data_IF_889546103199
#
_entry.id   IF_889546103199
#
_cell.length_a   1.000
_cell.length_b   1.000
_cell.length_c   1.000
_cell.angle_alpha   90.00
_cell.angle_beta   90.00
_cell.angle_gamma   90.00
#
_symmetry.space_group_name_H-M   'P 1'
#
loop_
_entity.id
_entity.type
_entity.pdbx_description
1 polymer ?
#
# COMPACT_ATOMS: atom_id res chain seq x y z
N UNK A 1 -4.15 7.19 1.77
CA UNK A 1 -2.84 6.70 2.11
C UNK A 1 -1.66 6.91 1.41
N UNK A 2 -1.20 8.09 1.87
CA UNK A 2 -0.29 8.96 0.99
C UNK A 2 0.78 7.78 1.21
N UNK A 3 1.79 7.35 -0.27
CA UNK A 3 2.75 7.13 -0.18
C UNK A 3 3.87 7.57 0.75
N UNK A 4 4.36 7.88 1.57
CA UNK A 4 5.55 8.05 2.56
C UNK A 4 7.05 7.19 1.97
N UNK A 5 6.73 7.41 0.46
CA UNK A 5 7.97 6.54 -0.33
C UNK A 5 8.84 7.84 -0.49
N UNK A 6 10.33 7.79 -0.62
CA UNK A 6 11.56 8.88 -0.69
C UNK A 6 11.22 8.91 -2.42
N UNK A 7 11.87 10.12 -2.72
CA UNK A 7 11.48 10.57 -4.03
C UNK A 7 11.88 9.91 -5.07
N UNK A 8 13.22 9.26 -4.54
CA UNK A 8 14.33 8.42 -5.51
C UNK A 8 13.18 7.03 -5.65
N UNK A 9 12.66 6.44 -5.18
CA UNK A 9 11.50 5.25 -5.32
C UNK A 9 10.52 5.61 -6.14
N UNK A 10 10.21 7.11 -5.99
CA UNK A 10 8.88 7.46 -6.69
C UNK A 10 9.44 7.76 -8.34
N UNK A 11 10.76 8.22 -8.08
CA UNK A 11 11.05 7.87 -9.74
C UNK A 11 11.31 7.18 -10.52
N UNK A 12 10.69 5.82 -9.89
CA UNK A 12 11.27 4.39 -10.53
C UNK A 12 9.86 4.19 -11.20
N UNK A 13 8.83 4.31 -10.44
CA UNK A 13 6.84 4.15 -10.69
C UNK A 13 6.38 5.33 -11.17
N UNK A 14 6.83 6.38 -11.16
CA UNK A 14 5.82 7.59 -11.85
C UNK A 14 7.09 8.47 -12.80
N UNK A 15 5.87 9.19 -13.40
CA UNK A 15 6.33 10.16 -14.42
C UNK A 15 7.06 11.15 -13.89
N UNK A 16 8.28 11.79 -14.23
CA UNK A 16 9.12 12.58 -13.57
C UNK A 16 8.35 14.01 -13.25
N UNK A 17 7.45 14.13 -14.37
CA UNK A 17 6.36 15.45 -14.65
C UNK A 17 5.52 15.26 -13.27
N UNK A 18 5.23 14.30 -13.04
CA UNK A 18 4.47 14.36 -11.89
C UNK A 18 4.98 14.64 -10.35
N UNK A 19 6.45 14.14 -10.13
CA UNK A 19 6.98 13.85 -9.40
C UNK A 19 7.35 15.69 -8.89
N UNK A 20 7.48 16.46 -10.53
CA UNK A 20 7.65 17.48 -10.56
C UNK A 20 6.81 18.58 -9.91
N UNK A 21 5.28 18.30 -10.09
CA UNK A 21 4.26 19.04 -9.76
C UNK A 21 4.07 18.63 -8.25
N UNK A 22 4.65 17.82 -7.93
CA UNK A 22 4.64 17.14 -6.27
C UNK A 22 5.76 18.08 -5.29
N UNK A 23 6.96 18.09 -6.14
CA UNK A 23 7.74 19.21 -5.49
C UNK A 23 6.95 20.39 -5.59
N UNK A 24 6.65 20.98 -6.39
CA UNK A 24 6.20 22.14 -6.58
C UNK A 24 5.51 22.21 -5.56
N UNK A 25 3.78 21.87 -5.37
CA UNK A 25 3.43 21.79 -4.57
C UNK A 25 3.60 21.73 -2.89
N UNK A 26 4.75 20.99 -2.23
CA UNK A 26 5.54 20.95 -1.40
C UNK A 26 6.11 21.90 -1.26
N UNK A 27 6.50 23.18 -1.68
CA UNK A 27 7.56 24.06 -1.80
C UNK A 27 5.81 25.06 -1.29
N UNK A 28 4.73 25.29 -2.16
CA UNK A 28 3.64 26.08 -1.98
C UNK A 28 3.36 25.82 -0.51
N UNK A 29 3.13 24.56 0.11
CA UNK A 29 2.59 24.02 1.38
C UNK A 29 3.54 24.92 2.07
N UNK A 30 4.77 24.89 2.10
CA UNK A 30 5.95 25.30 2.87
C UNK A 30 5.66 26.98 3.11
N UNK A 31 5.89 27.47 1.74
CA UNK A 31 5.39 28.86 1.81
C UNK A 31 4.54 29.76 2.46
N UNK A 32 3.45 29.01 2.47
CA UNK A 32 2.42 29.35 3.49
C UNK A 32 2.58 29.11 4.83
N UNK A 33 3.14 28.12 4.95
CA UNK A 33 3.31 27.69 6.47
C UNK A 33 4.02 28.83 7.11
N UNK A 34 4.91 29.10 6.46
CA UNK A 34 5.99 30.33 6.56
C UNK A 34 5.71 31.63 7.23
N UNK A 35 4.37 31.78 6.31
CA UNK A 35 3.79 32.71 6.17
C UNK A 35 4.78 33.98 4.87
N UNK A 36 5.26 33.81 4.19
CA UNK A 36 5.79 34.46 3.49
C UNK A 36 4.92 35.02 2.19
N UNK A 37 5.11 36.32 2.34
CA UNK A 37 4.21 37.10 1.40
C UNK A 37 4.72 36.87 0.00
N UNK A 38 6.12 36.11 -0.49
CA UNK A 38 6.50 36.52 -1.75
C UNK A 38 6.75 34.60 -2.10
N UNK A 39 5.99 34.17 -3.14
CA UNK A 39 6.33 32.61 -4.03
C UNK A 39 7.51 33.35 -4.70
N UNK A 40 8.56 32.10 -4.23
CA UNK A 40 9.20 31.75 -5.38
C UNK A 40 9.43 32.15 -6.84
N UNK A 41 10.24 32.83 -7.45
CA UNK A 41 10.07 33.19 -9.16
C UNK A 41 10.59 31.98 -9.52
N UNK A 42 9.85 31.75 -11.13
CA UNK A 42 10.11 30.25 -11.82
C UNK A 42 11.69 30.42 -11.94
N UNK A 43 12.83 30.65 -11.65
CA UNK A 43 13.98 30.30 -11.56
C UNK A 43 14.59 29.76 -10.57
N UNK A 44 14.05 30.07 -9.36
CA UNK A 44 14.10 29.95 -8.01
C UNK A 44 13.80 28.50 -7.73
N UNK A 45 12.22 28.63 -8.25
CA UNK A 45 11.56 27.05 -8.04
C UNK A 45 12.10 26.09 -9.11
N UNK A 46 12.69 25.74 -10.26
CA UNK A 46 13.25 25.41 -11.46
C UNK A 46 14.56 24.62 -10.04
N UNK A 47 15.18 25.91 -10.26
CA UNK A 47 16.26 25.32 -9.27
C UNK A 47 16.27 24.58 -7.75
N UNK A 48 15.26 24.75 -7.32
CA UNK A 48 14.96 24.06 -6.06
C UNK A 48 14.19 22.98 -5.90
N UNK A 49 13.70 22.75 -6.85
CA UNK A 49 13.48 21.08 -7.71
C UNK A 49 14.79 20.20 -8.68
N UNK A 50 15.61 21.16 -9.07
CA UNK A 50 16.92 20.26 -9.59
C UNK A 50 17.43 20.02 -8.33
N UNK A 51 17.27 20.93 -6.95
CA UNK A 51 18.07 20.38 -5.44
C UNK A 51 17.13 18.95 -4.71
N UNK A 52 16.23 19.42 -5.18
CA UNK A 52 15.59 18.03 -4.06
C UNK A 52 15.64 16.69 -5.33
N UNK A 53 15.19 16.70 -6.54
CA UNK A 53 15.48 15.46 -7.17
C UNK A 53 17.38 14.81 -7.34
N UNK A 54 18.30 15.64 -6.91
CA UNK A 54 19.33 15.51 -7.10
C UNK A 54 19.58 15.21 -5.65
N UNK A 55 19.77 15.89 -4.58
CA UNK A 55 20.46 15.91 -3.63
C UNK A 55 19.70 15.40 -2.27
N UNK A 56 18.08 15.67 -2.84
CA UNK A 56 17.36 15.26 -1.53
C UNK A 56 16.34 13.60 -2.10
N UNK A 57 16.87 13.31 -2.59
CA UNK A 57 15.88 12.26 -3.03
C UNK A 57 16.00 11.16 -2.07
N UNK A 58 16.66 10.72 -0.84
CA UNK A 58 16.32 10.25 0.19
C UNK A 58 14.61 10.45 0.85
N UNK A 59 14.98 11.67 0.54
CA UNK A 59 13.52 12.59 1.54
C UNK A 59 12.19 11.93 0.86
N UNK A 60 11.14 11.84 1.89
CA UNK A 60 9.78 11.77 0.98
C UNK A 60 9.59 13.17 1.17
N UNK A 61 8.38 13.41 0.45
CA UNK A 61 7.55 15.21 0.66
C UNK A 61 7.09 15.40 1.96
N UNK A 62 6.44 14.02 2.82
CA UNK A 62 6.12 14.39 4.09
C UNK A 62 7.72 14.81 4.88
N UNK A 63 8.30 14.23 4.49
CA UNK A 63 10.20 14.11 5.20
C UNK A 63 10.14 15.67 5.40
N UNK A 64 10.43 15.96 4.05
CA UNK A 64 10.42 17.89 3.51
C UNK A 64 9.41 18.52 4.40
N UNK A 65 8.12 18.14 4.38
CA UNK A 65 7.38 19.21 4.71
C UNK A 65 8.05 19.12 6.60
N UNK A 66 7.53 17.76 6.73
CA UNK A 66 7.88 17.60 8.44
C UNK A 66 9.31 18.65 8.94
N UNK A 67 10.81 18.71 8.15
CA UNK A 67 11.64 19.34 8.30
C UNK A 67 10.77 20.83 8.58
N UNK A 68 10.56 21.39 8.00
CA UNK A 68 10.03 22.71 8.28
C UNK A 68 9.07 22.86 9.15
N UNK A 69 8.29 22.07 9.40
CA UNK A 69 7.36 21.87 10.47
C UNK A 69 8.50 21.94 11.82
N UNK A 70 9.42 20.76 12.34
CA UNK A 70 10.39 20.93 13.03
C UNK A 70 11.24 22.35 13.35
N UNK A 71 11.46 22.98 12.17
CA UNK A 71 12.20 23.99 12.32
C UNK A 71 11.24 24.67 13.19
N UNK A 72 10.09 25.13 12.34
CA UNK A 72 9.14 26.43 13.14
C UNK A 72 8.66 25.55 14.72
N UNK A 73 8.62 24.80 15.21
CA UNK A 73 8.86 24.12 16.49
C UNK A 73 9.80 24.32 17.52
N UNK A 74 11.42 24.76 16.64
CA UNK A 74 12.78 24.92 17.41
C UNK A 74 13.52 23.96 17.88
N UNK A 75 13.20 23.05 16.69
CA UNK A 75 13.85 21.36 17.22
C UNK A 75 14.92 21.49 16.50
N UNK A 76 15.62 22.24 15.76
CA UNK A 76 16.65 22.11 15.37
C UNK A 76 17.44 23.43 16.05
N UNK A 77 19.17 23.43 16.07
CA UNK A 77 19.44 24.31 16.03
C UNK A 77 20.00 25.47 15.16
N UNK A 78 19.15 25.82 14.38
CA UNK A 78 19.17 26.56 13.19
C UNK A 78 18.39 27.64 13.23
N UNK A 79 19.03 28.43 13.21
CA UNK A 79 18.49 30.19 12.62
C UNK A 79 17.69 30.29 11.77
N UNK A 80 15.95 30.36 12.13
CA UNK A 80 15.16 30.13 11.56
C UNK A 80 14.43 31.57 10.31
N UNK A 81 15.70 32.56 10.42
CA UNK A 81 15.29 33.60 9.94
C UNK A 81 15.57 33.72 8.34
N UNK A 82 14.20 33.54 7.81
CA UNK A 82 14.12 33.91 6.33
C UNK A 82 13.66 35.24 5.98
N UNK A 83 14.76 36.54 5.55
CA UNK A 83 14.50 37.58 5.42
C UNK A 83 14.18 37.59 4.23
N UNK A 84 12.48 37.48 4.77
CA UNK A 84 11.39 37.51 3.58
C UNK A 84 11.15 37.15 2.25
N UNK A 85 12.62 36.05 2.50
CA UNK A 85 12.74 35.37 0.72
C UNK A 85 12.61 33.81 0.94
N UNK A 86 12.22 33.13 0.42
CA UNK A 86 12.11 31.49 0.24
C UNK A 86 13.48 31.39 -0.81
N UNK A 87 14.99 31.09 -0.13
CA UNK A 87 15.73 31.12 -1.21
C UNK A 87 16.06 29.60 -1.22
N UNK A 88 17.14 28.92 -1.86
CA UNK A 88 17.65 28.00 -1.99
C UNK A 88 18.61 27.43 -0.73
N UNK A 89 19.14 28.80 0.04
CA UNK A 89 20.26 28.42 1.01
C UNK A 89 19.28 27.99 2.42
N UNK A 90 17.95 28.78 2.14
CA UNK A 90 17.22 28.79 3.04
C UNK A 90 16.82 26.82 3.20
N UNK A 91 16.28 26.49 2.29
CA UNK A 91 15.46 25.26 2.09
C UNK A 91 16.55 24.08 2.43
N UNK A 92 18.12 24.69 1.78
CA UNK A 92 19.32 23.09 1.95
C UNK A 92 19.51 23.17 2.94
N UNK A 93 19.45 24.29 4.00
CA UNK A 93 20.20 24.44 5.96
C UNK A 93 18.87 23.59 6.56
N UNK A 94 17.61 23.72 6.50
CA UNK A 94 16.94 22.69 6.89
C UNK A 94 16.77 21.64 6.51
N UNK A 95 16.57 21.18 5.28
CA UNK A 95 16.77 19.69 5.02
C UNK A 95 17.77 19.03 5.62
N UNK A 96 19.71 19.87 5.42
CA UNK A 96 20.66 19.19 6.28
C UNK A 96 20.27 19.21 7.92
N UNK A 97 19.87 20.18 8.71
CA UNK A 97 19.11 19.67 10.00
C UNK A 97 18.29 18.56 9.96
N UNK A 98 17.63 18.38 9.01
CA UNK A 98 16.53 17.43 9.40
C UNK A 98 17.00 16.01 8.80
N UNK A 99 18.32 16.24 8.43
CA UNK A 99 19.12 14.62 8.13
C UNK A 99 19.92 14.22 9.14
N UNK A 100 20.02 15.26 9.75
CA UNK A 100 20.90 15.41 11.51
C UNK A 100 20.04 14.53 12.14
N UNK A 101 19.13 15.47 12.40
CA UNK A 101 18.25 14.99 13.68
C UNK A 101 17.34 13.60 13.33
N UNK A 102 17.07 13.35 12.19
CA UNK A 102 16.85 12.10 11.19
C UNK A 102 17.74 10.90 12.00
N UNK A 103 19.02 11.00 11.58
CA UNK A 103 20.42 9.83 12.03
C UNK A 103 20.69 9.74 13.48
N UNK A 104 20.01 11.27 14.38
CA UNK A 104 20.11 10.85 15.88
C UNK A 104 18.54 9.99 16.65
N UNK A 105 17.67 10.45 15.84
CA UNK A 105 16.74 10.21 16.38
C UNK A 105 15.45 8.75 15.90
N UNK A 106 16.38 8.67 14.64
CA UNK A 106 16.51 7.54 14.39
C UNK A 106 16.40 6.42 15.36
N UNK A 107 15.95 5.53 15.72
CA UNK A 107 16.31 4.29 16.75
C UNK A 107 17.41 3.75 16.01
N UNK A 108 18.74 3.47 16.65
CA UNK A 108 19.62 2.26 15.75
C UNK A 108 18.67 1.53 16.31
N UNK A 109 18.32 0.86 15.29
CA UNK A 109 18.06 -0.69 14.97
C UNK A 109 19.58 -1.58 15.56
N UNK A 110 19.83 -2.07 16.70
CA UNK A 110 20.57 -2.93 16.90
C UNK A 110 21.16 -3.41 15.60
N UNK A 111 22.71 -2.80 15.38
CA UNK A 111 23.20 -3.74 14.41
C UNK A 111 23.47 -5.15 14.34
N UNK A 112 22.31 -6.01 14.64
CA UNK A 112 22.22 -7.64 14.25
C UNK A 112 23.11 -7.23 12.88
N UNK A 113 24.27 -7.53 12.61
CA UNK A 113 24.66 -7.97 11.41
C UNK A 113 23.43 -8.87 10.42
N UNK A 114 23.52 -8.18 9.11
CA UNK A 114 22.32 -8.66 8.34
C UNK A 114 23.00 -10.62 8.12
N UNK A 115 22.80 -11.22 9.32
CA UNK A 115 21.84 -12.74 9.09
C UNK A 115 20.92 -12.63 8.24
N UNK A 116 21.07 -12.17 7.03
CA UNK A 116 19.38 -12.53 6.15
C UNK A 116 18.50 -13.70 7.19
N UNK A 117 17.65 -13.09 7.69
CA UNK A 117 16.63 -14.16 8.20
C UNK A 117 16.95 -15.63 7.76
N UNK A 118 17.82 -16.55 8.34
CA UNK A 118 17.50 -17.79 7.80
C UNK A 118 16.05 -18.31 7.49
N UNK A 119 16.59 -19.34 6.09
CA UNK A 119 15.46 -19.45 5.55
C UNK A 119 14.40 -19.95 6.59
N UNK A 120 13.66 -20.37 6.54
CA UNK A 120 12.68 -21.39 7.53
C UNK A 120 13.18 -22.55 7.33
N UNK A 121 13.48 -23.38 8.26
CA UNK A 121 13.93 -24.65 8.20
C UNK A 121 12.09 -24.88 7.33
N UNK A 122 12.26 -26.69 7.23
CA UNK A 122 11.60 -27.24 7.02
C UNK A 122 10.13 -27.92 8.00
N UNK A 123 11.11 -28.11 9.31
CA UNK A 123 9.93 -27.60 10.05
C UNK A 123 9.19 -26.41 10.51
N UNK A 124 9.91 -25.48 10.86
CA UNK A 124 9.32 -23.90 10.50
C UNK A 124 8.43 -24.13 9.50
N UNK A 125 8.67 -23.94 8.56
CA UNK A 125 7.94 -24.11 6.97
C UNK A 125 6.19 -24.90 7.56
N UNK A 126 6.40 -26.50 7.68
CA UNK A 126 5.91 -27.02 8.34
C UNK A 126 4.59 -26.48 9.91
N UNK A 127 5.26 -25.88 10.64
CA UNK A 127 4.60 -25.46 11.35
C UNK A 127 3.93 -24.32 11.20
N UNK A 128 4.35 -23.20 10.24
CA UNK A 128 3.76 -22.32 9.72
C UNK A 128 2.31 -22.29 8.40
N UNK A 129 2.36 -23.76 8.22
CA UNK A 129 1.84 -24.05 6.98
C UNK A 129 0.19 -25.23 8.49
N UNK A 130 0.72 -25.64 9.31
CA UNK A 130 -0.32 -25.80 9.92
C UNK A 130 -0.87 -24.80 10.59
N UNK A 131 0.01 -24.33 11.59
CA UNK A 131 -0.93 -22.38 12.17
C UNK A 131 -1.34 -21.87 11.26
N UNK A 132 -1.10 -21.64 9.97
CA UNK A 132 -2.39 -21.14 8.99
C UNK A 132 -3.69 -21.95 8.93
N UNK A 133 -4.11 -23.09 8.32
CA UNK A 133 -4.56 -24.06 8.38
C UNK A 133 -5.86 -24.15 9.80
N UNK A 134 -5.04 -23.78 11.04
CA UNK A 134 -5.81 -23.88 12.38
C UNK A 134 -6.07 -22.41 12.22
N UNK A 135 -5.86 -21.64 12.11
CA UNK A 135 -6.75 -19.89 12.22
C UNK A 135 -7.88 -20.46 10.93
N UNK A 136 -7.71 -20.84 9.96
CA UNK A 136 -8.54 -20.72 8.91
C UNK A 136 -9.76 -21.66 9.51
N UNK A 137 -9.63 -22.87 10.14
CA UNK A 137 -10.51 -23.97 10.88
C UNK A 137 -11.84 -22.29 11.79
N UNK A 138 -10.79 -22.32 12.17
CA UNK A 138 -11.23 -21.14 13.42
C UNK A 138 -11.96 -19.79 12.77
N UNK A 139 -11.75 -19.32 11.79
CA UNK A 139 -12.20 -17.97 10.51
C UNK A 139 -13.47 -19.37 10.37
N UNK A 140 -13.58 -20.57 9.50
CA UNK A 140 -14.78 -21.07 9.60
C UNK A 140 -16.12 -21.08 10.16
N UNK A 141 -15.15 -21.78 11.56
CA UNK A 141 -16.39 -21.49 12.88
C UNK A 141 -17.19 -20.28 12.84
N UNK A 142 -16.55 -19.26 12.87
CA UNK A 142 -17.00 -18.16 13.18
C UNK A 142 -17.70 -17.61 12.13
N UNK A 143 -17.65 -17.81 10.26
CA UNK A 143 -18.22 -17.99 9.44
C UNK A 143 -19.95 -18.55 9.23
N UNK A 144 -19.47 -19.78 9.97
CA UNK A 144 -20.91 -20.81 10.23
C UNK A 144 -21.54 -19.86 11.13
N UNK A 145 -20.99 -19.87 12.31
CA UNK A 145 -21.90 -18.44 13.73
C UNK A 145 -22.53 -17.03 12.93
N UNK A 146 -21.71 -16.49 12.36
CA UNK A 146 -21.98 -15.10 11.98
C UNK A 146 -22.22 -14.90 10.62
N UNK A 147 -22.02 -15.86 9.95
CA UNK A 147 -22.14 -15.50 8.40
C UNK A 147 -20.93 -14.83 7.65
N UNK A 148 -20.10 -14.32 8.35
CA UNK A 148 -19.14 -13.01 7.96
C UNK A 148 -17.51 -13.51 8.12
N UNK A 149 -16.63 -13.60 6.79
CA UNK A 149 -15.66 -14.11 6.89
C UNK A 149 -14.36 -13.60 7.35
N UNK A 150 -13.95 -13.98 8.81
CA UNK A 150 -13.19 -13.08 9.50
C UNK A 150 -11.91 -13.41 9.18
N UNK A 151 -11.56 -12.79 7.64
CA UNK A 151 -10.30 -12.71 7.48
C UNK A 151 -9.71 -11.97 6.25
N UNK A 152 -8.74 -11.22 6.69
CA UNK A 152 -8.33 -10.16 5.71
C UNK A 152 -7.69 -10.32 4.39
N UNK A 153 -6.99 -11.39 3.94
CA UNK A 153 -6.56 -11.72 2.77
C UNK A 153 -7.10 -12.80 2.47
N UNK A 154 -8.17 -12.47 1.60
CA UNK A 154 -8.58 -13.66 0.35
C UNK A 154 -8.27 -14.74 -0.11
N UNK A 155 -7.42 -13.99 -1.19
CA UNK A 155 -6.04 -13.90 -2.19
C UNK A 155 -5.71 -15.24 -1.53
N UNK A 156 -4.56 -15.05 -0.91
CA UNK A 156 -3.91 -15.56 0.07
C UNK A 156 -4.70 -17.49 0.70
N UNK A 157 -5.98 -17.17 1.02
CA UNK A 157 -6.58 -18.05 1.48
C UNK A 157 -6.88 -18.92 0.43
N UNK A 158 -7.68 -18.24 -0.87
CA UNK A 158 -8.04 -19.26 -2.02
C UNK A 158 -6.29 -19.82 -2.61
N UNK A 159 -5.33 -19.71 -2.86
CA UNK A 159 -4.57 -20.08 -3.32
C UNK A 159 -4.05 -20.77 -2.69
N UNK A 160 -3.81 -21.22 -1.14
CA UNK A 160 -3.64 -22.38 -0.07
C UNK A 160 -4.83 -23.26 -0.30
N UNK A 161 -5.79 -23.21 -0.20
CA UNK A 161 -6.98 -24.18 -0.41
C UNK A 161 -6.84 -24.92 -2.00
N UNK A 162 -6.34 -23.84 -2.83
CA UNK A 162 -6.03 -24.91 -3.99
C UNK A 162 -4.70 -25.71 -4.11
N UNK A 163 -3.63 -25.08 -3.89
CA UNK A 163 -2.75 -25.80 -3.88
C UNK A 163 -2.24 -27.09 -3.01
N UNK A 164 -3.25 -27.19 -1.90
CA UNK A 164 -3.33 -28.20 -0.97
C UNK A 164 -4.88 -29.23 -1.60
N UNK A 165 -5.24 -28.87 -2.42
CA UNK A 165 -6.44 -29.69 -3.30
C UNK A 165 -7.68 -29.97 -2.39
N UNK A 166 -7.97 -28.44 -1.49
CA UNK A 166 -9.03 -28.91 -0.72
C UNK A 166 -10.38 -28.00 -1.67
N UNK A 167 -9.75 -26.88 -2.43
CA UNK A 167 -10.91 -25.94 -2.98
C UNK A 167 -10.67 -27.17 -5.00
N UNK A 168 -11.32 -27.48 -5.33
CA UNK A 168 -11.20 -27.36 -6.99
C UNK A 168 -12.08 -26.35 -7.55
N UNK A 169 -11.81 -25.55 -8.84
CA UNK A 169 -12.22 -24.12 -9.42
C UNK A 169 -12.15 -24.85 -10.83
N UNK A 170 -12.81 -24.98 -11.85
CA UNK A 170 -12.51 -25.40 -12.84
C UNK A 170 -12.74 -24.25 -13.90
N UNK A 171 -11.84 -24.12 -15.50
CA UNK A 171 -11.81 -22.89 -15.80
C UNK A 171 -13.18 -22.23 -16.24
N UNK A 172 -14.65 -22.98 -16.06
CA UNK A 172 -15.89 -22.61 -16.68
C UNK A 172 -16.27 -21.95 -15.06
N UNK A 173 -16.05 -22.15 -14.37
CA UNK A 173 -16.48 -21.88 -12.68
C UNK A 173 -15.40 -20.74 -12.61
N UNK A 174 -14.12 -20.44 -12.98
CA UNK A 174 -13.66 -19.44 -12.74
C UNK A 174 -13.64 -18.35 -13.69
N UNK A 175 -14.53 -18.67 -14.85
CA UNK A 175 -14.73 -17.99 -15.76
C UNK A 175 -16.09 -17.08 -14.93
N UNK A 176 -17.38 -17.88 -14.44
CA UNK A 176 -18.29 -17.18 -14.11
C UNK A 176 -17.67 -16.01 -12.81
N UNK A 177 -16.95 -16.74 -11.67
CA UNK A 177 -16.58 -16.16 -10.63
C UNK A 177 -15.84 -14.75 -11.15
N UNK A 178 -15.02 -15.00 -12.77
CA UNK A 178 -14.42 -13.58 -12.82
C UNK A 178 -15.58 -12.59 -13.02
N UNK A 179 -16.90 -12.75 -14.08
CA UNK A 179 -17.68 -12.09 -14.02
C UNK A 179 -18.74 -11.94 -13.00
N UNK A 180 -19.43 -12.51 -11.76
CA UNK A 180 -19.54 -12.07 -10.41
C UNK A 180 -18.59 -10.63 -10.26
N UNK A 181 -17.21 -11.20 -10.08
CA UNK A 181 -16.09 -10.42 -9.33
C UNK A 181 -16.36 -8.79 -10.24
N UNK A 182 -16.64 -9.05 -11.92
CA UNK A 182 -16.53 -7.70 -12.42
C UNK A 182 -17.55 -6.71 -12.10
N UNK A 183 -18.73 -7.80 -11.40
CA UNK A 183 -19.62 -6.67 -11.55
C UNK A 183 -20.08 -6.20 -10.32
N UNK A 184 -19.20 -6.85 -9.16
CA UNK A 184 -19.11 -6.55 -7.57
C UNK A 184 -17.85 -5.53 -7.85
N UNK A 185 -16.82 -5.44 -8.50
CA UNK A 185 -16.15 -4.31 -8.57
C UNK A 185 -16.58 -2.81 -9.06
N UNK A 186 -17.72 -3.39 -10.62
CA UNK A 186 -17.86 -1.95 -10.93
C UNK A 186 -18.95 -1.65 -10.07
N UNK A 187 -19.91 -2.33 -8.95
CA UNK A 187 -20.48 -1.64 -8.22
C UNK A 187 -19.77 -0.84 -6.89
N UNK A 188 -18.74 -1.69 -6.38
CA UNK A 188 -17.70 -0.75 -5.82
C UNK A 188 -17.58 0.43 -6.07
N UNK A 189 -16.76 0.77 -7.46
CA UNK A 189 -16.76 1.77 -7.92
C UNK A 189 -17.92 2.49 -8.59
N UNK A 190 -19.14 2.35 -8.01
CA UNK A 190 -19.98 3.42 -8.31
C UNK A 190 -20.65 3.67 -6.79
N UNK A 191 -20.08 3.05 -5.65
CA UNK A 191 -20.67 3.76 -4.49
C UNK A 191 -18.96 4.45 -3.99
N UNK A 192 -19.05 5.57 -4.44
CA UNK A 192 -17.37 6.42 -3.78
C UNK A 192 -17.82 7.17 -2.38
N UNK A 193 -16.73 6.65 -0.82
CA UNK A 193 -17.23 7.10 0.18
C UNK A 193 -16.76 8.40 0.05
N UNK A 194 -15.87 9.37 -0.97
CA UNK A 194 -15.28 10.90 -0.99
C UNK A 194 -14.88 11.29 -1.75
N UNK A 195 -14.95 12.48 -1.66
CA UNK A 195 -14.68 13.16 -3.16
C UNK A 195 -13.84 12.57 -4.25
N UNK A 196 -12.51 12.50 -3.58
CA UNK A 196 -11.46 12.07 -4.01
C UNK A 196 -11.76 10.66 -4.69
N UNK A 197 -12.24 9.55 -4.37
CA UNK A 197 -12.65 8.71 -4.91
C UNK A 197 -13.48 8.93 -5.75
N UNK A 198 -14.97 9.49 -5.83
CA UNK A 198 -15.68 9.75 -6.72
C UNK A 198 -15.07 9.77 -8.35
N UNK A 199 -13.89 11.13 -7.92
CA UNK A 199 -13.11 11.30 -9.22
C UNK A 199 -12.56 10.24 -10.04
N UNK A 200 -11.10 9.63 -8.89
CA UNK A 200 -10.69 8.25 -9.41
C UNK A 200 -11.64 6.98 -10.36
N UNK A 201 -13.02 6.69 -9.48
CA UNK A 201 -13.81 5.98 -9.84
C UNK A 201 -14.61 6.35 -11.06
N UNK A 202 -14.61 7.36 -11.11
CA UNK A 202 -15.49 7.83 -12.74
C UNK A 202 -14.29 7.55 -13.46
N UNK A 203 -13.19 8.04 -13.87
CA UNK A 203 -11.96 7.90 -14.21
C UNK A 203 -11.75 6.14 -14.60
N UNK A 204 -11.80 5.42 -13.71
CA UNK A 204 -11.82 3.54 -13.94
C UNK A 204 -12.94 3.48 -14.63
N UNK A 205 -14.04 3.49 -14.18
CA UNK A 205 -15.25 2.88 -15.04
C UNK A 205 -15.28 3.58 -16.32
N UNK A 206 -15.21 5.06 -16.47
CA UNK A 206 -15.34 5.07 -18.41
C UNK A 206 -14.46 4.72 -19.02
N UNK A 207 -13.09 3.72 -18.30
CA UNK A 207 -12.20 3.44 -19.33
C UNK A 207 -11.97 2.06 -18.87
N UNK A 208 -12.87 1.46 -18.05
CA UNK A 208 -13.03 0.11 -17.60
C UNK A 208 -12.59 -1.16 -18.73
N UNK A 209 -13.48 -0.76 -19.79
CA UNK A 209 -13.23 -2.46 -20.55
C UNK A 209 -11.65 -1.97 -21.13
N UNK A 210 -10.87 -1.15 -20.96
CA UNK A 210 -10.06 -0.67 -21.64
C UNK A 210 -8.57 -1.38 -20.45
N UNK A 211 -9.03 -0.52 -19.20
CA UNK A 211 -8.03 -1.13 -18.37
C UNK A 211 -8.14 -2.12 -17.37
N UNK A 212 -9.41 -3.10 -17.62
CA UNK A 212 -9.38 -4.28 -17.18
C UNK A 212 -8.36 -5.39 -17.89
N UNK A 213 -8.07 -5.32 -19.39
CA UNK A 213 -7.02 -5.87 -20.17
C UNK A 213 -5.86 -5.36 -20.26
N UNK A 214 -5.68 -3.88 -20.18
CA UNK A 214 -4.28 -3.03 -20.68
C UNK A 214 -3.71 -2.79 -19.59
N UNK A 215 -4.02 -2.98 -17.78
CA UNK A 215 -3.55 -2.42 -16.90
C UNK A 215 -3.38 -3.80 -15.82
N UNK A 216 -2.39 -4.14 -15.45
CA UNK A 216 -2.04 -5.10 -14.43
C UNK A 216 -2.79 -5.31 -13.33
N UNK A 217 -2.82 -3.94 -12.57
CA UNK A 217 -3.58 -3.58 -11.57
C UNK A 217 -5.09 -3.77 -11.33
N UNK A 218 -5.96 -3.15 -12.79
CA UNK A 218 -7.67 -3.65 -12.16
C UNK A 218 -7.77 -5.11 -12.53
N UNK A 219 -6.77 -5.96 -13.78
CA UNK A 219 -7.47 -7.56 -13.60
C UNK A 219 -7.18 -8.20 -12.12
N UNK A 220 -5.72 -7.66 -11.77
CA UNK A 220 -5.56 -8.33 -10.47
C UNK A 220 -6.21 -8.05 -9.56
N UNK A 221 -7.47 -6.64 -9.39
CA UNK A 221 -8.25 -6.62 -8.08
C UNK A 221 -9.13 -7.07 -9.30
N UNK A 222 -9.76 -7.42 -10.26
CA UNK A 222 -11.17 -8.51 -9.99
C UNK A 222 -10.55 -10.12 -9.65
N UNK A 223 -9.77 -10.42 -10.41
CA UNK A 223 -9.16 -11.38 -9.82
C UNK A 223 -9.15 -12.06 -8.15
N UNK A 224 -8.59 -10.93 -7.43
CA UNK A 224 -8.59 -10.81 -6.07
C UNK A 224 -10.12 -10.96 -5.31
N UNK A 225 -11.01 -10.06 -6.43
CA UNK A 225 -11.96 -10.51 -5.56
C UNK A 225 -12.96 -11.92 -6.40
N UNK A 226 -12.59 -12.37 -7.31
CA UNK A 226 -12.91 -13.34 -7.69
C UNK A 226 -12.53 -14.75 -7.09
N UNK A 227 -11.49 -14.62 -6.32
CA UNK A 227 -10.93 -15.33 -5.18
C UNK A 227 -11.34 -15.27 -3.71
N UNK A 228 -11.93 -14.29 -3.44
CA UNK A 228 -12.50 -13.58 -2.16
C UNK A 228 -14.04 -14.83 -2.53
N UNK A 229 -15.03 -14.26 -3.88
CA UNK A 229 -15.98 -15.05 -3.84
C UNK A 229 -15.88 -16.59 -3.62
N UNK A 230 -14.95 -17.16 -4.21
CA UNK A 230 -14.64 -18.73 -4.58
C UNK A 230 -14.71 -19.06 -2.89
N UNK A 231 -13.63 -18.49 -2.06
CA UNK A 231 -13.71 -19.04 -0.89
C UNK A 231 -14.91 -18.98 -0.05
N UNK A 232 -15.76 -17.53 -0.32
CA UNK A 232 -16.77 -17.49 0.46
C UNK A 232 -18.31 -18.86 -0.10
N UNK A 233 -18.49 -18.71 -1.62
CA UNK A 233 -18.81 -19.69 -1.71
C UNK A 233 -18.55 -21.48 -1.25
N UNK A 234 -17.57 -21.19 -1.62
CA UNK A 234 -16.52 -22.71 -0.63
C UNK A 234 -17.21 -22.67 0.94
N UNK A 235 -17.18 -21.88 1.65
CA UNK A 235 -17.53 -21.85 2.89
C UNK A 235 -19.11 -22.38 2.96
N UNK A 236 -19.89 -21.47 2.04
CA UNK A 236 -21.42 -21.47 2.21
C UNK A 236 -21.97 -23.07 1.94
N UNK A 237 -20.95 -24.11 0.85
CA UNK A 237 -21.52 -25.02 0.58
C UNK A 237 -20.90 -26.00 1.66
N UNK A 238 -19.56 -26.03 2.77
CA UNK A 238 -19.63 -26.74 3.48
C UNK A 238 -20.96 -26.43 4.92
N UNK A 239 -21.19 -24.74 4.74
CA UNK A 239 -22.00 -25.05 5.75
C UNK A 239 -23.50 -25.64 5.50
N UNK A 240 -23.65 -25.40 3.89
CA UNK A 240 -25.00 -26.12 3.71
C UNK A 240 -25.07 -27.73 3.74
N UNK A 241 -24.00 -28.34 3.42
CA UNK A 241 -23.61 -29.71 3.30
C UNK A 241 -23.10 -30.61 4.77
N UNK A 242 -23.26 -29.63 5.57
CA UNK A 242 -22.68 -29.93 7.07
C UNK A 242 -21.74 -30.52 7.38
N UNK A 243 -20.56 -29.89 6.21
CA UNK A 243 -19.23 -30.75 6.36
C UNK A 243 -18.46 -29.99 7.39
N UNK A 244 -17.34 -31.13 7.84
CA UNK A 244 -16.67 -30.43 8.54
C UNK A 244 -15.21 -30.37 8.14
N UNK A 245 -14.96 -29.20 7.86
CA UNK A 245 -13.98 -28.23 7.19
C UNK A 245 -12.26 -29.09 8.08
N UNK A 246 -12.56 -29.36 9.15
CA UNK A 246 -11.39 -30.08 9.71
C UNK A 246 -10.80 -31.39 8.62
N UNK A 247 -11.72 -32.02 9.10
CA UNK A 247 -11.42 -33.51 8.13
C UNK A 247 -11.39 -33.41 6.69
N UNK A 248 -11.92 -32.59 6.01
CA UNK A 248 -11.11 -32.42 5.06
C UNK A 248 -9.64 -31.85 4.98
N UNK A 249 -9.72 -30.83 5.69
CA UNK A 249 -8.12 -30.68 5.66
C UNK A 249 -6.94 -31.39 6.17
N UNK A 250 -7.43 -33.00 7.53
CA UNK A 250 -6.87 -33.72 7.63
C UNK A 250 -6.91 -34.80 6.56
N UNK A 251 -8.08 -34.74 5.57
CA UNK A 251 -7.61 -35.99 4.06
C UNK A 251 -7.03 -35.30 3.05
N UNK A 252 -6.66 -33.86 3.02
CA UNK A 252 -5.82 -33.16 2.43
C UNK A 252 -4.16 -33.49 2.49
N UNK A 253 -3.66 -34.44 3.83
CA UNK A 253 -2.08 -34.22 4.07
C UNK A 253 -1.77 -32.94 4.89
N UNK A 254 -2.22 -31.95 4.91
CA UNK A 254 -2.46 -30.65 5.21
C UNK A 254 -1.42 -30.76 6.54
N UNK A 255 -1.70 -31.43 7.74
CA UNK A 255 -1.30 -31.85 8.84
C UNK A 255 -0.31 -32.76 8.87
N UNK A 256 0.20 -33.78 7.82
CA UNK A 256 1.51 -34.68 7.14
C UNK A 256 2.84 -34.04 6.82
#
# INVERSE_FOLDING_TARGET
MGNNLPIRKLLKTTQRDDIQRRIGTTIAIIVADLGLKTIPDQLAQKRMIHYLLNYYQDLSFEEIIKAFELALVGKFAVNIEHYDSFDIKYLTKILNAYREYKKLNTPKLPTARNEAPKPPTEAEKRQIRISFFQNLEKSYKTFVKTGKLDIIIHWLVYNKLLENNIIHVSENEWSVLMDKATKLHKLRLNSPKTASQKTEFTTILQNFEKLKFKYPFELSRIQNIAKEIAVVEFFQELKRNNSNFHSIVVKSGVYE
#
